data_IF_702380779546
#
_entry.id   IF_702380779546
#
_cell.length_a   1.000
_cell.length_b   1.000
_cell.length_c   1.000
_cell.angle_alpha   90.00
_cell.angle_beta   90.00
_cell.angle_gamma   90.00
#
_symmetry.space_group_name_H-M   'P 1'
#
loop_
_entity.id
_entity.type
_entity.pdbx_description
1 polymer ?
#
# COMPACT_ATOMS: atom_id res chain seq x y z
N UNK A 1 23.52 13.51 -5.08
CA UNK A 1 22.70 14.16 -4.10
C UNK A 1 21.70 14.90 -4.37
N UNK A 2 20.70 14.75 -4.42
CA UNK A 2 19.52 15.52 -4.86
C UNK A 2 18.59 15.47 -3.17
N UNK A 3 18.96 16.12 -2.43
CA UNK A 3 18.67 16.18 -1.22
C UNK A 3 17.11 17.58 -1.58
N UNK A 4 15.62 16.92 -1.88
CA UNK A 4 14.86 17.85 -1.44
C UNK A 4 14.21 18.10 -0.51
N UNK A 5 14.49 19.49 0.24
CA UNK A 5 13.48 19.89 1.62
C UNK A 5 12.51 19.03 1.80
N UNK A 6 12.18 18.54 2.81
CA UNK A 6 10.56 17.75 3.05
C UNK A 6 9.89 19.25 3.10
N UNK A 7 8.88 18.92 1.81
CA UNK A 7 7.96 20.03 1.58
C UNK A 7 6.93 20.02 3.16
N UNK A 8 6.65 21.20 3.25
CA UNK A 8 5.66 21.16 4.57
C UNK A 8 4.31 20.38 4.11
N UNK A 9 3.61 19.82 4.64
CA UNK A 9 2.60 19.54 4.69
C UNK A 9 0.92 20.34 5.65
N UNK A 10 0.78 21.07 4.93
CA UNK A 10 -0.35 21.95 5.15
C UNK A 10 -1.93 21.13 6.03
N UNK A 11 -2.29 21.94 7.15
CA UNK A 11 -4.15 21.21 7.49
C UNK A 11 -4.80 21.87 6.04
N UNK A 12 -4.30 23.12 5.59
CA UNK A 12 -5.54 22.95 4.54
C UNK A 12 -5.68 22.32 3.56
N UNK A 13 -4.85 21.57 2.80
CA UNK A 13 -4.61 20.53 1.85
C UNK A 13 -4.75 19.07 2.21
N UNK A 14 -5.46 18.87 3.79
CA UNK A 14 -5.95 17.57 4.37
C UNK A 14 -6.79 16.81 3.33
N UNK A 15 -6.91 15.71 3.06
CA UNK A 15 -7.50 14.80 2.20
C UNK A 15 -8.06 13.78 2.92
N UNK A 16 -9.03 13.31 3.38
CA UNK A 16 -9.44 11.92 3.77
C UNK A 16 -8.96 11.15 2.62
N UNK A 17 -8.19 9.56 3.42
CA UNK A 17 -7.62 8.56 2.73
C UNK A 17 -9.31 8.11 1.53
N UNK A 18 -8.86 8.00 0.77
CA UNK A 18 -10.05 6.86 0.04
C UNK A 18 -10.51 5.60 0.21
N UNK A 19 -9.83 4.97 1.38
CA UNK A 19 -9.90 3.84 1.56
C UNK A 19 -10.17 3.46 3.19
N UNK A 20 -10.94 2.71 3.58
CA UNK A 20 -10.77 2.15 5.13
C UNK A 20 -9.76 1.09 4.98
N UNK A 21 -9.05 1.02 5.71
CA UNK A 21 -8.21 -0.45 6.48
C UNK A 21 -9.34 -1.18 7.46
N UNK A 22 -10.05 -2.04 7.27
CA UNK A 22 -10.92 -2.40 8.32
C UNK A 22 -9.65 -3.62 9.23
N UNK A 23 -8.97 -4.34 8.71
CA UNK A 23 -8.54 -4.96 9.14
C UNK A 23 -6.63 -4.90 8.25
N UNK A 24 -6.10 -5.43 9.48
CA UNK A 24 -4.40 -5.89 9.30
C UNK A 24 -4.07 -6.81 10.06
N UNK A 25 -3.58 -7.98 9.32
CA UNK A 25 -2.81 -9.03 9.94
C UNK A 25 -1.16 -9.18 9.50
N UNK A 26 -0.52 -9.51 10.48
CA UNK A 26 1.02 -8.91 10.26
C UNK A 26 1.46 -10.60 10.70
N UNK A 27 2.37 -11.54 9.56
CA UNK A 27 2.34 -12.58 9.55
C UNK A 27 4.46 -12.36 9.51
N UNK A 28 5.23 -12.34 10.60
CA UNK A 28 6.42 -11.94 10.59
C UNK A 28 7.44 -13.20 10.80
N UNK A 29 8.24 -13.68 9.87
CA UNK A 29 9.40 -14.59 10.03
C UNK A 29 10.78 -13.99 10.43
N UNK A 30 10.79 -14.12 11.43
CA UNK A 30 11.90 -13.33 12.23
C UNK A 30 13.10 -13.97 12.04
N UNK A 31 14.38 -13.22 11.04
CA UNK A 31 15.55 -13.42 10.99
C UNK A 31 16.71 -12.62 11.24
N UNK A 32 17.96 -13.15 11.79
CA UNK A 32 18.87 -12.01 11.59
C UNK A 32 19.44 -11.52 10.70
N UNK A 33 19.68 -11.66 9.77
CA UNK A 33 19.76 -10.73 8.03
C UNK A 33 18.29 -10.72 7.47
N UNK A 34 17.52 -11.08 7.74
CA UNK A 34 16.20 -10.42 6.70
C UNK A 34 15.21 -11.25 7.68
N UNK A 35 14.42 -10.35 7.92
CA UNK A 35 12.87 -10.55 8.41
C UNK A 35 12.06 -10.65 7.32
N UNK A 36 11.51 -11.78 7.21
CA UNK A 36 9.78 -11.42 5.98
C UNK A 36 8.77 -11.07 6.72
N UNK A 37 8.11 -10.47 5.94
CA UNK A 37 6.52 -9.73 6.37
C UNK A 37 5.60 -10.11 5.42
N UNK A 38 4.59 -11.03 5.66
CA UNK A 38 3.77 -11.06 4.55
C UNK A 38 2.41 -10.04 5.76
N UNK A 39 1.69 -8.86 5.03
CA UNK A 39 0.80 -8.57 5.39
C UNK A 39 -0.37 -8.58 4.69
N UNK A 40 -1.41 -8.91 5.02
CA UNK A 40 -3.14 -9.17 4.73
C UNK A 40 -3.42 -7.95 5.33
N UNK A 41 -4.55 -6.85 4.34
CA UNK A 41 -5.11 -5.62 4.34
C UNK A 41 -6.20 -6.22 3.70
N UNK A 42 -7.59 -6.25 4.78
CA UNK A 42 -8.78 -6.04 4.45
C UNK A 42 -9.59 -4.02 3.98
N UNK A 43 -9.62 -4.20 2.81
CA UNK A 43 -9.54 -2.76 2.55
C UNK A 43 -11.46 -2.94 2.16
N UNK A 44 -11.39 -1.14 2.16
CA UNK A 44 -13.19 -0.98 1.78
C UNK A 44 -13.10 0.33 1.45
N UNK A 45 -13.71 0.71 -0.26
CA UNK A 45 -13.60 1.88 -0.43
C UNK A 45 -14.39 3.00 0.30
N UNK A 46 -14.07 4.21 0.70
CA UNK A 46 -15.41 4.87 1.35
C UNK A 46 -15.66 5.76 0.51
N UNK A 47 -17.05 5.79 1.10
CA UNK A 47 -18.01 6.38 0.36
C UNK A 47 -17.85 8.17 -0.09
N UNK A 48 -18.07 8.28 -1.00
CA UNK A 48 -17.44 9.87 -1.50
C UNK A 48 -16.11 9.52 -1.95
N UNK A 49 -15.22 8.86 -1.96
CA UNK A 49 -13.97 8.48 -2.30
C UNK A 49 -13.99 8.61 -4.15
N UNK A 50 -13.38 9.26 -4.57
CA UNK A 50 -13.35 9.86 -6.00
C UNK A 50 -13.41 7.99 -6.99
N UNK A 51 -13.60 8.15 -7.80
CA UNK A 51 -13.74 7.05 -8.83
C UNK A 51 -12.10 6.66 -9.23
N UNK A 52 -11.50 5.14 -9.12
CA UNK A 52 -10.39 5.05 -9.69
C UNK A 52 -9.21 5.13 -8.32
N UNK A 53 -9.43 5.96 -7.71
CA UNK A 53 -8.48 6.31 -6.42
C UNK A 53 -7.54 5.13 -6.36
N UNK A 54 -6.23 5.48 -6.43
CA UNK A 54 -5.38 4.07 -6.17
C UNK A 54 -5.64 4.27 -5.07
N UNK A 55 -5.15 2.65 -3.97
CA UNK A 55 -3.99 2.47 -2.88
C UNK A 55 -3.23 3.07 -2.94
N UNK A 56 -2.10 4.53 -2.08
CA UNK A 56 -1.09 4.58 -1.63
C UNK A 56 -0.91 4.13 -0.50
N UNK A 57 0.58 3.71 -0.62
CA UNK A 57 1.25 2.91 0.41
C UNK A 57 2.39 3.62 0.59
N UNK A 58 3.15 4.00 1.73
CA UNK A 58 3.84 4.37 2.46
C UNK A 58 4.77 3.18 2.79
N UNK A 59 6.17 3.22 2.50
CA UNK A 59 6.91 1.91 2.70
C UNK A 59 8.41 2.82 1.73
N UNK A 60 9.17 2.44 2.98
CA UNK A 60 10.89 3.09 2.47
C UNK A 60 11.80 1.91 3.32
N UNK A 61 12.89 1.76 2.04
CA UNK A 61 13.86 0.27 2.12
C UNK A 61 12.95 -1.23 2.66
N UNK A 62 11.76 -1.14 1.55
CA UNK A 62 11.15 -3.04 2.02
C UNK A 62 11.43 -3.15 -0.04
N UNK A 63 11.74 -4.27 -0.06
CA UNK A 63 11.81 -5.15 -1.21
C UNK A 63 10.44 -6.14 -1.64
N UNK A 64 9.78 -5.71 -1.87
CA UNK A 64 8.30 -6.41 -2.45
C UNK A 64 8.60 -7.79 -3.01
N UNK A 65 8.26 -8.68 -2.64
CA UNK A 65 8.76 -10.33 -3.01
C UNK A 65 7.59 -10.54 -3.75
N UNK A 66 6.04 -10.08 -3.16
CA UNK A 66 4.71 -10.75 -3.92
C UNK A 66 3.89 -9.62 -3.46
N UNK A 67 2.83 -9.85 -4.38
CA UNK A 67 1.68 -8.60 -3.97
C UNK A 67 0.02 -9.71 -4.76
N UNK A 68 -0.36 -10.05 -4.21
CA UNK A 68 -1.58 -10.62 -4.45
C UNK A 68 -2.98 -9.86 -4.30
N UNK A 69 -4.29 -10.20 -4.71
CA UNK A 69 -5.49 -9.56 -4.43
C UNK A 69 -6.77 -10.45 -4.25
N UNK A 70 -6.89 -10.53 -3.30
CA UNK A 70 -8.05 -11.47 -3.38
C UNK A 70 -7.56 -12.83 -3.68
N UNK A 71 -6.59 -12.98 -2.81
CA UNK A 71 -5.14 -14.74 -3.16
C UNK A 71 -4.89 -14.46 -4.48
N UNK A 72 -5.47 -14.10 -5.90
CA UNK A 72 -4.55 -13.81 -6.85
C UNK A 72 -3.70 -12.93 -7.20
N UNK A 73 -2.23 -13.56 -7.62
CA UNK A 73 -1.36 -12.61 -7.50
C UNK A 73 -1.54 -11.26 -8.86
N UNK A 74 -1.03 -10.55 -8.35
CA UNK A 74 -1.52 -8.70 -8.95
C UNK A 74 -0.41 -8.42 -9.88
N UNK A 75 -0.84 -8.34 -11.40
CA UNK A 75 0.16 -7.85 -12.70
C UNK A 75 0.57 -6.61 -12.55
N UNK A 76 2.30 -6.88 -13.04
CA UNK A 76 2.98 -5.57 -12.77
C UNK A 76 2.41 -4.25 -13.31
N UNK A 77 1.40 -4.43 -14.10
CA UNK A 77 0.50 -3.61 -14.95
C UNK A 77 -0.05 -2.78 -13.73
N UNK A 78 -0.59 -3.10 -12.89
CA UNK A 78 -1.46 -2.96 -11.89
C UNK A 78 -1.34 -2.42 -10.22
N UNK A 79 -0.32 -2.12 -10.72
CA UNK A 79 0.49 -1.25 -9.18
C UNK A 79 1.69 -0.58 -9.68
N UNK A 80 2.71 0.66 -8.76
CA UNK A 80 3.84 1.24 -9.33
C UNK A 80 4.57 1.25 -7.88
N UNK A 81 5.78 0.16 -8.44
CA UNK A 81 6.69 0.15 -7.08
C UNK A 81 7.67 1.78 -6.90
N UNK A 82 7.32 2.60 -6.15
CA UNK A 82 8.62 3.71 -6.20
C UNK A 82 9.43 3.70 -4.96
N UNK A 83 10.17 4.56 -4.52
CA UNK A 83 11.26 4.39 -3.79
C UNK A 83 10.89 4.49 -1.81
N UNK A 84 9.47 5.22 -1.99
CA UNK A 84 8.41 5.16 -0.54
C UNK A 84 6.97 4.82 -0.64
N UNK A 85 6.89 4.20 -1.67
CA UNK A 85 5.91 3.78 -2.07
C UNK A 85 5.37 2.45 -2.99
N UNK A 86 4.26 1.96 -2.49
CA UNK A 86 3.60 1.50 -3.12
C UNK A 86 2.10 1.89 -3.64
N UNK A 87 1.78 1.61 -5.40
CA UNK A 87 0.92 2.30 -5.58
C UNK A 87 -0.01 1.42 -6.35
N UNK A 88 -1.04 1.15 -5.66
CA UNK A 88 -1.95 -0.18 -6.53
C UNK A 88 -3.29 0.72 -7.17
N UNK A 89 -3.37 0.29 -8.39
CA UNK A 89 -4.23 0.87 -9.20
C UNK A 89 -5.88 0.67 -9.19
N UNK A 90 -6.94 0.42 -9.78
CA UNK A 90 -8.09 -0.10 -9.90
C UNK A 90 -8.69 -1.12 -9.25
N UNK A 91 -8.46 -0.78 -7.81
CA UNK A 91 -8.68 -1.62 -6.93
C UNK A 91 -10.85 -1.76 -6.23
N UNK A 92 -11.18 -3.08 -6.59
CA UNK A 92 -12.35 -3.21 -6.26
C UNK A 92 -13.05 -2.33 -4.71
N UNK A 93 -14.28 -1.92 -4.87
CA UNK A 93 -15.05 -1.50 -3.73
C UNK A 93 -14.25 -2.21 -2.42
N UNK A 94 -14.25 -3.24 -2.46
CA UNK A 94 -14.29 -4.22 -0.93
C UNK A 94 -13.23 -5.53 -1.56
N UNK A 95 -11.76 -5.86 -0.85
CA UNK A 95 -11.00 -6.16 -1.31
C UNK A 95 -10.01 -6.75 -0.57
N UNK A 96 -9.04 -8.00 -0.11
CA UNK A 96 -8.04 -8.27 0.45
C UNK A 96 -7.05 -8.57 -0.21
N UNK A 97 -5.97 -7.03 0.29
CA UNK A 97 -4.66 -6.99 -0.79
C UNK A 97 -3.30 -7.51 0.52
N UNK A 98 -2.75 -8.38 -0.15
CA UNK A 98 -1.30 -9.45 0.51
C UNK A 98 -0.38 -9.11 0.14
N UNK A 99 0.50 -8.33 0.67
CA UNK A 99 1.88 -7.98 0.39
C UNK A 99 2.91 -9.43 1.04
N UNK A 100 4.04 -9.55 0.66
CA UNK A 100 5.27 -10.13 1.08
C UNK A 100 6.69 -9.12 0.83
N UNK A 101 6.99 -8.44 1.76
CA UNK A 101 8.66 -8.18 2.21
C UNK A 101 9.47 -8.50 2.45
#
# INVERSE_FOLDING_TARGET
MNSVAPQPVRLEDYRPFPFHVRHVALDLELDRQATRVTSRLTLERRDGAPDGAPLRLDGIDLGLDSIALDGAPLSPQRYTLEAEHLIVHDLPARCELTTVV
#
